data_IF_108990978730
#
_entry.id   IF_108990978730
#
_cell.length_a   1.000
_cell.length_b   1.000
_cell.length_c   1.000
_cell.angle_alpha   90.00
_cell.angle_beta   90.00
_cell.angle_gamma   90.00
#
_symmetry.space_group_name_H-M   'P 1'
#
loop_
_entity.id
_entity.type
_entity.pdbx_description
1 polymer ?
#
# COMPACT_ATOMS: atom_id res chain seq x y z
N UNK A 1 -13.07 15.08 -6.18
CA UNK A 1 -12.50 14.04 -5.67
C UNK A 1 -11.08 13.00 -6.71
N UNK A 2 -11.82 12.90 -7.62
CA UNK A 2 -11.28 12.00 -8.55
C UNK A 2 -10.11 12.99 -9.57
N UNK A 3 -10.45 14.25 -9.66
CA UNK A 3 -9.20 14.88 -10.47
C UNK A 3 -7.92 15.24 -9.70
N UNK A 4 -8.05 15.69 -8.13
CA UNK A 4 -7.03 15.95 -7.32
C UNK A 4 -5.99 14.47 -7.34
N UNK A 5 -6.85 13.09 -7.12
CA UNK A 5 -6.83 11.92 -7.55
C UNK A 5 -5.65 11.08 -8.44
N UNK A 6 -6.47 11.89 -9.58
CA UNK A 6 -5.07 11.36 -10.50
C UNK A 6 -4.74 12.56 -10.84
N UNK A 7 -3.79 13.60 -10.14
CA UNK A 7 -3.51 14.36 -10.35
C UNK A 7 -1.79 13.71 -9.54
N UNK A 8 -2.17 13.35 -8.47
CA UNK A 8 -1.52 12.51 -7.22
C UNK A 8 -0.93 11.28 -8.56
N UNK A 9 -1.79 10.35 -9.20
CA UNK A 9 -1.46 9.28 -9.44
C UNK A 9 -0.34 9.67 -10.96
N UNK A 10 -0.32 10.79 -11.22
CA UNK A 10 0.35 11.45 -12.26
C UNK A 10 1.56 11.85 -12.01
N UNK A 11 1.85 11.88 -11.18
CA UNK A 11 3.03 12.69 -10.23
C UNK A 11 3.03 14.32 -10.49
N UNK A 12 1.86 15.04 -10.79
CA UNK A 12 1.62 16.76 -11.16
C UNK A 12 1.61 17.25 -9.32
N UNK A 13 2.34 17.12 -8.59
CA UNK A 13 1.59 17.48 -7.48
C UNK A 13 2.63 18.28 -6.87
N UNK A 14 2.59 19.63 -6.59
CA UNK A 14 2.94 20.91 -6.60
C UNK A 14 2.70 20.88 -4.72
N UNK A 15 3.64 21.54 -3.88
CA UNK A 15 3.68 21.50 -3.06
C UNK A 15 2.90 22.33 -2.39
N UNK A 16 1.88 23.18 -3.04
CA UNK A 16 0.94 23.74 -3.00
C UNK A 16 -0.45 22.63 -2.22
N UNK A 17 -0.32 21.57 -2.66
CA UNK A 17 -1.31 20.55 -2.67
C UNK A 17 -1.15 19.89 -0.98
N UNK A 18 -0.08 20.92 -0.29
CA UNK A 18 0.23 20.51 0.97
C UNK A 18 -0.52 21.73 2.35
N UNK A 19 -1.02 22.59 1.22
CA UNK A 19 -1.24 23.77 1.85
C UNK A 19 -2.67 24.25 2.75
N UNK A 20 -3.85 23.28 2.32
CA UNK A 20 -5.08 23.52 2.57
C UNK A 20 -5.98 21.85 2.29
N UNK A 21 -5.08 20.81 3.19
CA UNK A 21 -5.82 19.27 2.69
C UNK A 21 -7.63 19.72 2.95
N UNK A 22 -8.08 19.47 1.71
CA UNK A 22 -9.40 18.84 2.17
C UNK A 22 -10.16 17.07 2.52
N UNK A 23 -10.82 17.78 3.66
CA UNK A 23 -11.81 15.96 3.97
C UNK A 23 -11.82 15.15 2.82
N UNK A 24 -12.20 15.30 1.88
CA UNK A 24 -12.55 14.97 0.58
C UNK A 24 -11.61 14.04 0.04
N UNK A 25 -10.18 14.98 0.15
CA UNK A 25 -8.87 14.27 -0.29
C UNK A 25 -8.56 13.26 0.45
N UNK A 26 -8.46 13.64 1.86
CA UNK A 26 -8.12 12.93 2.64
C UNK A 26 -8.74 11.58 2.91
N UNK A 27 -10.23 11.30 2.59
CA UNK A 27 -10.98 10.33 2.48
C UNK A 27 -10.54 9.31 1.20
N UNK A 28 -10.38 10.13 0.03
CA UNK A 28 -10.17 9.20 -1.40
C UNK A 28 -8.81 8.82 -1.06
N UNK A 29 -8.09 9.32 -0.07
CA UNK A 29 -6.45 8.54 -0.10
C UNK A 29 -6.36 7.25 0.84
N UNK A 30 -7.32 7.34 2.30
CA UNK A 30 -7.47 6.18 2.76
C UNK A 30 -8.59 5.04 2.12
N UNK A 31 -9.53 5.79 1.43
CA UNK A 31 -10.47 5.10 0.67
C UNK A 31 -9.52 3.74 -0.53
N UNK A 32 -8.24 4.34 -1.25
CA UNK A 32 -7.32 3.95 -2.14
C UNK A 32 -6.44 2.95 -1.15
N UNK A 33 -6.13 3.29 -0.14
CA UNK A 33 -5.18 2.55 0.87
C UNK A 33 -6.48 1.16 1.29
N UNK A 34 -6.82 1.90 1.75
CA UNK A 34 -7.92 0.44 1.99
C UNK A 34 -8.47 -0.56 1.25
N UNK A 35 -9.06 0.10 -0.39
CA UNK A 35 -9.41 -0.77 -1.02
C UNK A 35 -8.18 -1.57 -2.02
N UNK A 36 -7.38 -0.53 -2.14
CA UNK A 36 -5.90 -1.40 -3.42
C UNK A 36 -5.39 -2.44 -2.37
N UNK A 37 -5.06 -1.77 -1.22
CA UNK A 37 -4.47 -3.04 0.01
C UNK A 37 -5.36 -4.11 0.40
N UNK A 38 -6.54 -4.09 0.39
CA UNK A 38 -7.53 -5.22 0.62
C UNK A 38 -7.36 -6.37 -0.67
N UNK A 39 -7.63 -5.57 -1.77
CA UNK A 39 -8.06 -6.75 -2.93
C UNK A 39 -6.38 -7.39 -3.05
N UNK A 40 -5.48 -6.16 -2.92
CA UNK A 40 -3.80 -6.99 -2.96
C UNK A 40 -3.79 -8.10 -1.80
N UNK A 41 -4.12 -7.63 -0.35
CA UNK A 41 -4.28 -8.70 0.85
C UNK A 41 -4.71 -9.99 0.60
N UNK A 42 -6.17 -9.86 -0.15
CA UNK A 42 -6.57 -11.05 -0.57
C UNK A 42 -5.81 -12.49 -1.39
N UNK A 43 -5.05 -11.91 -2.01
CA UNK A 43 -4.19 -12.53 -2.95
C UNK A 43 -3.28 -13.35 -2.04
N UNK A 44 -2.62 -12.67 -1.26
CA UNK A 44 -1.33 -13.38 0.01
C UNK A 44 -2.16 -14.39 0.41
N UNK A 45 -3.73 -14.52 1.14
CA UNK A 45 -4.17 -15.34 1.99
C UNK A 45 -4.47 -16.45 1.32
N UNK A 46 -5.14 -16.74 -0.31
CA UNK A 46 -6.09 -17.11 -1.25
C UNK A 46 -5.07 -18.78 -1.24
N UNK A 47 -4.00 -18.53 -1.77
CA UNK A 47 -3.45 -20.39 -1.75
C UNK A 47 -3.62 -21.01 -0.78
N UNK A 48 -3.58 -20.81 0.55
CA UNK A 48 -3.90 -21.17 1.72
C UNK A 48 -4.97 -21.91 1.85
N UNK A 49 -6.02 -20.79 1.87
CA UNK A 49 -7.45 -20.80 2.38
C UNK A 49 -8.42 -20.18 1.80
N UNK A 50 -9.77 -19.89 1.75
CA UNK A 50 -10.46 -18.73 1.25
C UNK A 50 -10.53 -18.04 2.46
N UNK A 51 -10.81 -18.92 3.92
CA UNK A 51 -10.77 -18.09 4.67
C UNK A 51 -9.74 -16.90 5.33
N UNK A 52 -8.48 -17.55 4.63
CA UNK A 52 -7.31 -17.12 5.17
C UNK A 52 -7.24 -15.88 4.39
N UNK A 53 -7.88 -15.58 3.24
CA UNK A 53 -7.58 -14.56 1.77
C UNK A 53 -8.90 -13.21 3.10
N UNK A 54 -9.99 -14.07 3.77
CA UNK A 54 -10.41 -12.62 4.26
C UNK A 54 -9.87 -11.83 5.59
N UNK A 55 -8.80 -13.08 5.93
CA UNK A 55 -8.44 -12.52 7.51
C UNK A 55 -7.52 -11.21 6.85
N UNK A 56 -6.41 -11.94 5.73
CA UNK A 56 -5.20 -11.08 4.95
C UNK A 56 -6.20 -10.28 4.39
N UNK A 57 -6.81 -9.65 3.49
CA UNK A 57 -7.39 -8.86 3.57
C UNK A 57 -7.95 -7.59 3.81
N UNK A 58 -8.25 -7.68 5.54
CA UNK A 58 -8.59 -7.09 6.37
C UNK A 58 -7.21 -6.67 6.94
N UNK A 59 -6.96 -7.59 7.41
CA UNK A 59 -5.21 -7.44 8.28
C UNK A 59 -4.09 -6.53 7.25
N UNK A 60 -4.29 -6.58 6.15
CA UNK A 60 -3.46 -5.88 5.63
C UNK A 60 -3.36 -4.48 5.35
N UNK A 61 -4.87 -4.05 5.23
CA UNK A 61 -4.75 -2.50 5.14
C UNK A 61 -5.16 -2.01 6.56
N UNK A 62 -4.89 -2.48 7.41
CA UNK A 62 -4.45 -2.16 9.11
C UNK A 62 -2.85 -2.02 9.22
N UNK A 63 -2.64 -2.78 8.73
CA UNK A 63 -1.21 -2.81 8.63
C UNK A 63 -0.65 -1.54 8.34
N UNK A 64 -0.92 -1.23 6.83
CA UNK A 64 -0.60 -0.34 6.15
C UNK A 64 -1.14 1.18 7.11
N UNK A 65 -1.85 1.26 6.87
CA UNK A 65 -2.61 2.16 7.54
C UNK A 65 -1.82 2.86 9.34
N UNK A 66 -1.46 1.62 9.90
CA UNK A 66 -0.22 1.94 11.21
C UNK A 66 1.18 2.05 10.73
N UNK A 67 1.62 1.32 10.01
CA UNK A 67 2.89 1.88 8.97
C UNK A 67 2.92 3.33 9.01
N UNK A 68 1.65 3.72 8.51
CA UNK A 68 1.34 5.06 7.51
C UNK A 68 1.60 6.08 8.87
N UNK A 69 0.66 5.64 9.93
CA UNK A 69 0.81 6.49 11.28
C UNK A 69 2.51 6.63 11.85
N UNK A 70 2.89 5.54 12.33
CA UNK A 70 4.56 5.39 12.70
C UNK A 70 5.68 6.45 11.61
N UNK A 71 5.50 6.28 10.17
CA UNK A 71 5.81 6.64 9.71
C UNK A 71 5.26 8.30 9.71
N UNK A 72 4.03 8.89 9.26
CA UNK A 72 4.00 10.46 9.51
C UNK A 72 4.50 10.75 10.91
N UNK A 73 4.84 10.28 12.25
CA UNK A 73 4.82 10.60 13.28
C UNK A 73 6.57 10.67 13.22
N UNK A 74 7.16 9.68 12.70
CA UNK A 74 8.68 9.69 12.62
C UNK A 74 9.04 10.80 12.01
N UNK A 75 8.84 10.59 10.71
CA UNK A 75 9.27 11.68 9.57
C UNK A 75 8.50 13.27 10.21
N UNK A 76 7.54 13.37 10.80
CA UNK A 76 6.83 14.38 11.15
C UNK A 76 7.77 15.00 12.06
N UNK A 77 8.23 14.30 13.00
CA UNK A 77 9.12 14.88 14.36
C UNK A 77 10.79 15.19 13.54
N UNK A 78 11.32 14.46 12.50
CA UNK A 78 12.81 14.75 11.40
C UNK A 78 12.60 15.88 10.86
N UNK A 79 11.20 15.91 10.35
CA UNK A 79 10.98 17.36 9.37
C UNK A 79 11.46 18.59 10.19
N UNK A 80 10.53 18.02 11.62
CA UNK A 80 10.66 19.51 12.47
C UNK A 80 12.41 20.28 13.14
N UNK A 81 12.55 18.86 13.23
CA UNK A 81 14.05 18.99 13.92
C UNK A 81 15.08 19.48 12.64
N UNK A 82 14.99 19.17 11.59
CA UNK A 82 16.07 19.59 10.25
C UNK A 82 15.33 20.84 9.84
N UNK A 83 14.76 21.26 10.31
CA UNK A 83 13.79 22.27 9.46
C UNK A 83 13.56 22.83 7.89
N UNK A 84 12.82 21.18 7.60
CA UNK A 84 12.53 21.37 6.56
C UNK A 84 11.47 22.55 5.89
N UNK A 85 11.45 23.39 6.42
CA UNK A 85 9.84 24.19 6.48
C UNK A 85 8.32 23.42 6.91
N UNK A 86 8.27 22.19 6.03
CA UNK A 86 7.04 21.14 6.62
C UNK A 86 6.55 21.31 7.77
N UNK A 87 4.92 21.70 8.51
CA UNK A 87 4.31 21.26 9.57
C UNK A 87 4.12 19.46 9.54
N UNK A 88 4.27 19.50 11.18
CA UNK A 88 3.90 17.78 11.28
C UNK A 88 2.66 17.10 10.22
N UNK A 89 1.23 18.01 10.29
CA UNK A 89 0.18 17.55 9.52
C UNK A 89 0.51 17.97 8.43
N UNK A 90 1.67 18.35 6.85
CA UNK A 90 1.77 18.37 6.08
C UNK A 90 3.01 16.97 5.51
N UNK A 91 3.53 16.78 6.41
CA UNK A 91 4.67 15.65 6.19
C UNK A 91 3.81 14.33 6.58
N UNK A 92 2.71 14.77 7.36
CA UNK A 92 1.53 12.91 7.64
C UNK A 92 0.41 13.23 6.30
N UNK A 93 0.69 14.42 5.82
CA UNK A 93 -0.10 13.95 4.34
C UNK A 93 0.46 13.55 3.17
N UNK A 94 1.92 14.04 3.31
CA UNK A 94 2.54 13.39 1.97
C UNK A 94 2.62 12.30 2.07
N UNK A 95 2.61 11.83 3.37
CA UNK A 95 2.84 10.27 3.89
C UNK A 95 1.82 9.21 3.61
N UNK A 96 0.41 10.12 3.89
CA UNK A 96 -0.51 9.15 3.53
C UNK A 96 -0.99 9.09 1.54
N UNK A 97 -0.09 10.25 1.25
CA UNK A 97 -0.35 10.50 -0.36
C UNK A 97 0.60 9.21 -1.16
N UNK A 98 1.73 8.99 -0.42
CA UNK A 98 2.92 8.05 -1.05
C UNK A 98 2.19 6.88 -0.49
N UNK A 99 1.47 6.67 0.59
CA UNK A 99 1.60 5.24 0.83
C UNK A 99 -0.16 4.86 0.11
N UNK A 100 -1.22 6.10 -0.21
CA UNK A 100 -2.21 5.88 -1.42
C UNK A 100 -1.65 5.20 -2.37
N UNK A 101 -0.71 5.89 -3.00
CA UNK A 101 0.22 5.64 -4.61
C UNK A 101 0.62 3.58 -4.32
N UNK A 102 1.34 4.01 -3.42
CA UNK A 102 1.55 2.70 -3.05
C UNK A 102 0.39 1.49 -3.15
N UNK A 103 -0.59 1.66 -2.40
CA UNK A 103 -1.73 0.88 -1.95
C UNK A 103 -2.67 0.37 -3.56
N UNK A 104 -2.44 1.39 -4.26
CA UNK A 104 -3.41 1.24 -5.87
C UNK A 104 -2.10 0.93 -6.76
N UNK A 105 -0.85 0.92 -6.40
CA UNK A 105 0.16 -0.12 -7.40
C UNK A 105 0.39 -1.77 -6.85
N UNK A 106 -0.26 -1.88 -5.10
CA UNK A 106 -0.02 -3.43 -5.28
C UNK A 106 -1.46 -3.40 -5.67
N UNK A 107 -2.51 -2.91 -5.31
CA UNK A 107 -3.97 -3.50 -6.20
C UNK A 107 -4.39 -3.66 -7.80
N UNK A 108 -3.13 -2.86 -8.29
CA UNK A 108 -3.03 -3.18 -9.50
C UNK A 108 -2.22 -4.46 -9.80
N UNK A 109 -1.03 -4.74 -9.01
CA UNK A 109 -0.18 -6.02 -9.07
C UNK A 109 -1.13 -6.95 -8.43
N UNK A 110 -2.38 -7.17 -8.05
CA UNK A 110 -3.24 -8.46 -7.47
C UNK A 110 -3.54 -9.14 -8.75
N UNK A 111 -3.51 -9.18 -9.68
CA UNK A 111 -3.96 -10.16 -11.03
C UNK A 111 -2.44 -10.46 -11.48
N UNK A 112 -1.59 -10.46 -11.11
CA UNK A 112 0.10 -11.00 -10.99
C UNK A 112 0.18 -12.15 -10.20
N UNK A 113 -0.39 -11.71 -8.77
CA UNK A 113 0.11 -12.02 -7.51
C UNK A 113 -0.65 -13.62 -7.77
N UNK A 114 -2.51 -13.44 -8.21
CA UNK A 114 -3.29 -14.48 -8.60
C UNK A 114 -2.64 -15.59 -9.73
N UNK A 115 -2.36 -15.04 -10.98
CA UNK A 115 -1.82 -15.49 -11.97
C UNK A 115 -0.60 -16.91 -11.08
N UNK A 116 0.38 -15.93 -10.01
CA UNK A 116 1.24 -16.72 -9.55
C UNK A 116 0.60 -17.95 -8.55
N UNK A 117 -0.40 -17.55 -7.95
CA UNK A 117 -0.90 -18.18 -7.05
C UNK A 117 -1.71 -19.99 -7.61
N UNK A 118 -2.61 -19.73 -8.98
CA UNK A 118 -3.00 -20.21 -9.99
C UNK A 118 -1.86 -21.48 -10.44
N UNK A 119 -0.60 -20.90 -10.79
CA UNK A 119 0.08 -21.52 -11.16
C UNK A 119 1.03 -22.57 -9.91
N UNK A 120 0.62 -22.47 -8.64
CA UNK A 120 1.51 -22.64 -7.66
C UNK A 120 1.44 -24.15 -7.00
N UNK A 121 2.03 -24.85 -6.75
CA UNK A 121 1.94 -26.63 -6.78
C UNK A 121 0.71 -26.45 -5.23
N UNK A 122 0.02 -27.89 -5.95
CA UNK A 122 -1.06 -28.21 -4.27
C UNK A 122 -0.30 -28.14 -3.29
N UNK A 123 -1.01 -27.67 -2.40
CA UNK A 123 -0.23 -27.68 -0.96
C UNK A 123 0.29 -29.44 -0.27
N UNK A 124 -0.10 -30.06 -0.69
CA UNK A 124 -0.07 -32.12 -0.77
C UNK A 124 1.13 -32.64 -1.20
N UNK A 125 1.60 -31.48 -2.37
CA UNK A 125 3.22 -32.19 -2.89
C UNK A 125 3.93 -31.85 -2.90
N UNK A 126 5.47 -32.37 -3.20
CA UNK A 126 6.42 -32.72 -2.70
C UNK A 126 7.08 -30.87 -3.00
N UNK A 127 6.40 -30.44 -3.91
CA UNK A 127 7.25 -29.46 -4.66
C UNK A 127 6.02 -27.99 -3.92
N UNK A 128 5.53 -28.14 -2.86
CA UNK A 128 4.94 -27.37 -1.73
C UNK A 128 5.40 -26.04 -0.97
N UNK A 129 6.92 -26.14 -0.38
CA UNK A 129 7.89 -25.97 0.28
C UNK A 129 8.41 -25.08 -0.96
N UNK A 130 8.77 -24.93 -2.16
CA UNK A 130 9.20 -24.22 -3.19
C UNK A 130 8.54 -23.08 -3.41
N UNK A 131 6.59 -24.16 -3.91
CA UNK A 131 5.67 -22.66 -4.08
C UNK A 131 5.80 -21.87 -2.79
N UNK A 132 5.69 -22.53 -1.62
CA UNK A 132 5.67 -21.41 -0.67
C UNK A 132 6.17 -20.34 -0.72
N UNK A 133 7.92 -20.73 -1.09
CA UNK A 133 8.81 -19.67 -0.63
C UNK A 133 9.17 -18.43 -2.02
N UNK A 134 8.59 -19.29 -3.40
CA UNK A 134 7.90 -18.15 -4.45
C UNK A 134 7.18 -17.19 -4.13
N UNK A 135 5.72 -17.72 -3.88
CA UNK A 135 4.91 -16.83 -3.52
C UNK A 135 5.41 -15.87 -2.55
N UNK A 136 5.88 -15.85 -1.37
CA UNK A 136 6.92 -15.31 -0.81
C UNK A 136 7.67 -14.24 -0.90
N UNK A 137 8.55 -14.57 -1.66
CA UNK A 137 9.40 -13.67 -2.75
C UNK A 137 8.51 -12.71 -3.65
N UNK A 138 7.80 -12.99 -4.15
CA UNK A 138 6.34 -12.45 -5.72
C UNK A 138 6.25 -11.46 -4.18
N UNK A 139 6.09 -11.85 -3.19
CA UNK A 139 4.92 -10.35 -2.39
C UNK A 139 5.58 -9.48 -1.82
N UNK A 140 7.07 -10.21 -1.60
CA UNK A 140 7.91 -9.27 -1.13
C UNK A 140 8.54 -7.95 -1.86
N UNK A 141 8.50 -8.53 -3.05
CA UNK A 141 9.34 -7.91 -4.34
C UNK A 141 8.15 -6.69 -4.65
N UNK A 142 6.75 -7.43 -4.71
CA UNK A 142 5.82 -6.46 -5.13
C UNK A 142 5.55 -4.99 -4.05
N UNK A 143 5.76 -5.76 -2.33
CA UNK A 143 5.61 -4.57 -1.83
C UNK A 143 6.87 -3.90 -1.95
N UNK A 144 8.02 -4.21 -1.75
CA UNK A 144 9.18 -3.47 -1.79
C UNK A 144 9.22 -2.29 -3.40
N UNK A 145 8.98 -2.85 -4.25
CA UNK A 145 8.52 -2.44 -5.59
C UNK A 145 7.30 -0.99 -5.64
N UNK A 146 6.29 -1.20 -5.01
CA UNK A 146 5.55 -0.65 -4.74
C UNK A 146 6.13 0.75 -3.82
N UNK A 147 6.62 0.23 -2.72
CA UNK A 147 7.09 1.56 -2.06
C UNK A 147 8.14 2.55 -2.45
N UNK A 148 9.11 1.73 -3.56
CA UNK A 148 10.01 2.49 -4.14
C UNK A 148 9.28 3.33 -5.20
N UNK A 149 8.23 3.18 -5.52
CA UNK A 149 7.37 3.68 -7.11
C UNK A 149 6.78 4.78 -6.55
N UNK A 150 6.40 4.79 -4.93
CA UNK A 150 5.29 5.65 -4.75
C UNK A 150 6.28 7.00 -4.08
N UNK A 151 7.79 6.55 -4.13
CA UNK A 151 8.38 7.91 -3.50
C UNK A 151 9.60 8.40 -4.04
#
# INVERSE_FOLDING_TARGET
>A
MIKHFKTLLRGEVDALSLEKPGWRWFASYCLAIAVGSSVYGATIGLWRAPLQSVFTAIKFPLLIFLTCIGNGAVNGMLAQLFGSGLSFKQTALAILMSFAIAAVILGALSPVTLFVLYNAPPLGSANAILGHSMMLLTHVFAIAFSGIMAN
#
